data_IF_147754937255
#
_entry.id   IF_147754937255
#
_cell.length_a   1.000
_cell.length_b   1.000
_cell.length_c   1.000
_cell.angle_alpha   90.00
_cell.angle_beta   90.00
_cell.angle_gamma   90.00
#
_symmetry.space_group_name_H-M   'P 1'
#
loop_
_entity.id
_entity.type
_entity.pdbx_description
1 polymer ?
#
# COMPACT_ATOMS: atom_id res chain seq x y z
N UNK A 1 4.75 92.95 0.38
CA UNK A 1 3.79 92.27 -0.89
C UNK A 1 4.84 91.16 -1.86
N UNK A 2 4.57 89.92 -1.68
CA UNK A 2 4.01 88.85 -2.95
C UNK A 2 4.83 87.81 -2.04
N UNK A 3 2.91 87.03 -2.33
CA UNK A 3 2.89 85.89 -2.18
C UNK A 3 3.27 85.01 -3.28
N UNK A 4 3.90 83.82 -2.88
CA UNK A 4 4.17 82.86 -3.78
C UNK A 4 4.14 81.53 -3.18
N UNK A 5 3.30 81.29 -3.32
CA UNK A 5 2.63 79.22 -2.85
C UNK A 5 3.28 78.06 -3.57
N UNK A 6 4.13 77.79 -2.95
CA UNK A 6 4.83 76.11 -3.90
C UNK A 6 4.14 75.14 -3.16
N UNK A 7 3.80 74.06 -4.30
CA UNK A 7 3.47 73.00 -4.22
C UNK A 7 4.06 72.15 -3.27
N UNK A 8 3.68 71.00 -1.73
CA UNK A 8 4.23 69.95 -1.65
C UNK A 8 4.60 68.72 -2.92
N UNK A 9 5.93 68.34 -2.37
CA UNK A 9 6.67 67.21 -3.03
C UNK A 9 5.86 66.17 -3.15
N UNK A 10 5.90 65.26 -4.72
CA UNK A 10 4.90 64.03 -4.63
C UNK A 10 4.83 62.85 -3.10
N UNK A 11 4.13 62.06 -2.59
CA UNK A 11 4.29 61.76 -1.90
C UNK A 11 4.67 60.31 -2.92
N UNK A 12 5.13 59.17 -2.37
CA UNK A 12 5.99 57.89 -2.96
C UNK A 12 4.08 57.40 -2.73
N UNK A 13 3.64 56.74 -3.98
CA UNK A 13 2.53 55.88 -4.10
C UNK A 13 2.61 54.47 -3.52
N UNK A 14 2.56 54.26 -2.24
CA UNK A 14 2.41 53.12 -1.85
C UNK A 14 1.83 52.48 -2.93
N UNK A 15 2.38 51.42 -3.53
CA UNK A 15 1.42 50.42 -5.01
C UNK A 15 1.66 49.40 -4.04
N UNK A 16 1.54 49.23 -2.82
CA UNK A 16 1.00 47.89 -2.45
C UNK A 16 0.15 47.15 -2.80
N UNK A 17 0.38 46.69 -4.19
CA UNK A 17 -0.24 45.67 -4.43
C UNK A 17 0.21 44.48 -4.55
N UNK A 18 -0.54 43.82 -3.53
CA UNK A 18 0.27 41.97 -2.75
C UNK A 18 0.08 41.44 -4.18
N UNK A 19 1.65 41.37 -4.20
CA UNK A 19 2.37 39.85 -4.87
C UNK A 19 2.05 38.82 -3.62
N UNK A 20 1.20 37.54 -4.56
CA UNK A 20 1.68 36.05 -3.14
C UNK A 20 2.76 36.38 -2.68
N UNK A 21 2.86 36.18 -1.65
CA UNK A 21 4.21 35.74 -0.77
C UNK A 21 5.14 34.81 -1.81
N UNK A 22 6.12 34.94 -2.33
CA UNK A 22 6.96 33.69 -2.73
C UNK A 22 7.95 33.51 -1.43
N UNK A 23 7.51 32.28 -1.09
CA UNK A 23 8.03 31.82 0.27
C UNK A 23 9.73 31.81 0.05
N UNK A 24 10.65 32.62 1.05
CA UNK A 24 11.69 32.41 1.31
C UNK A 24 11.87 30.86 1.43
N UNK A 25 13.70 30.57 1.37
CA UNK A 25 14.20 29.65 1.71
C UNK A 25 14.00 29.07 3.09
N UNK A 26 13.91 29.87 3.97
CA UNK A 26 13.80 30.16 5.45
C UNK A 26 12.39 29.38 5.66
N UNK A 27 11.52 29.63 4.70
CA UNK A 27 10.14 29.27 5.02
C UNK A 27 9.92 28.11 4.44
N UNK A 28 10.49 27.28 3.94
CA UNK A 28 10.03 25.97 3.03
C UNK A 28 10.05 25.14 4.66
N UNK A 29 9.23 24.36 4.15
CA UNK A 29 9.07 23.03 5.01
C UNK A 29 8.57 23.37 6.79
N UNK A 30 7.55 24.58 6.56
CA UNK A 30 6.93 24.93 8.16
C UNK A 30 6.21 23.82 8.31
N UNK A 31 5.14 23.34 7.39
CA UNK A 31 4.59 22.88 8.06
C UNK A 31 5.16 21.16 8.42
N UNK A 32 6.48 20.86 7.75
CA UNK A 32 6.82 20.08 8.15
C UNK A 32 7.47 20.10 9.84
N UNK A 33 7.95 21.36 9.81
CA UNK A 33 8.67 21.81 11.35
C UNK A 33 7.32 21.72 12.29
N UNK A 34 6.35 22.09 11.60
CA UNK A 34 4.86 22.14 12.89
C UNK A 34 4.32 20.84 13.43
N UNK A 35 4.85 19.96 12.62
CA UNK A 35 4.62 18.16 13.03
C UNK A 35 5.51 17.58 13.60
N UNK A 36 7.06 18.29 13.27
CA UNK A 36 7.70 18.13 14.13
C UNK A 36 8.18 18.28 15.55
N UNK A 37 7.58 19.34 15.41
CA UNK A 37 7.45 20.35 16.72
C UNK A 37 6.54 19.64 17.93
N UNK A 38 5.34 19.50 17.45
CA UNK A 38 4.31 18.56 17.80
C UNK A 38 4.58 17.41 18.53
N UNK A 39 5.72 16.26 17.63
CA UNK A 39 6.21 15.12 18.09
C UNK A 39 7.49 15.31 18.99
N UNK A 40 8.17 16.43 19.30
CA UNK A 40 9.12 16.67 20.07
C UNK A 40 8.73 17.13 21.06
N UNK A 41 7.73 17.82 21.69
CA UNK A 41 6.46 17.97 22.64
C UNK A 41 6.16 16.74 23.29
N UNK A 42 6.17 15.35 22.63
CA UNK A 42 5.51 13.96 23.48
C UNK A 42 6.49 13.23 23.77
N UNK A 43 7.77 13.40 22.68
CA UNK A 43 9.15 12.68 22.67
C UNK A 43 10.55 14.06 22.68
N UNK A 44 10.52 14.28 23.75
CA UNK A 44 11.77 15.55 24.29
C UNK A 44 13.04 14.54 24.27
N UNK A 45 13.00 13.23 24.32
CA UNK A 45 14.26 12.76 24.44
C UNK A 45 14.49 11.82 23.55
N UNK A 46 13.62 11.92 22.02
CA UNK A 46 14.08 11.41 21.20
C UNK A 46 14.12 12.47 19.92
N UNK A 47 15.00 13.67 20.06
CA UNK A 47 15.47 14.52 18.92
C UNK A 47 15.35 13.83 17.42
N UNK A 48 16.04 12.58 17.04
CA UNK A 48 16.16 12.11 15.93
C UNK A 48 15.72 11.32 16.12
N UNK A 49 14.53 10.57 15.97
CA UNK A 49 13.91 9.29 15.73
C UNK A 49 14.22 9.18 14.27
N UNK A 50 13.87 7.33 14.04
CA UNK A 50 14.26 6.45 12.92
C UNK A 50 13.15 7.06 12.19
N UNK A 51 13.20 7.57 10.63
CA UNK A 51 12.44 8.00 9.70
C UNK A 51 12.66 7.03 8.40
N UNK A 52 11.72 6.87 7.88
CA UNK A 52 11.56 6.20 6.52
C UNK A 52 11.12 7.30 5.38
N UNK A 53 12.06 7.60 4.48
CA UNK A 53 11.61 8.53 3.92
C UNK A 53 11.48 8.04 2.44
N UNK A 54 10.80 8.64 1.42
CA UNK A 54 10.63 8.15 -0.07
C UNK A 54 12.33 8.96 -0.80
N UNK A 55 12.88 7.65 -1.00
CA UNK A 55 13.88 8.29 -2.05
C UNK A 55 13.31 9.18 -2.92
N UNK A 56 12.51 8.90 -3.71
CA UNK A 56 11.65 9.46 -5.22
C UNK A 56 10.85 10.31 -4.51
N UNK A 57 10.53 11.67 -4.14
CA UNK A 57 9.79 12.12 -4.05
C UNK A 57 8.16 12.70 -4.74
N UNK A 58 7.06 12.17 -4.15
CA UNK A 58 5.81 12.07 -4.94
C UNK A 58 5.66 12.89 -6.06
N UNK A 59 5.49 14.47 -5.69
CA UNK A 59 5.54 15.55 -6.41
C UNK A 59 6.94 15.52 -7.60
N UNK A 60 7.40 14.43 -7.79
CA UNK A 60 8.29 14.32 -9.36
C UNK A 60 8.08 12.86 -9.54
N UNK A 61 6.75 12.80 -9.13
CA UNK A 61 6.02 11.63 -9.99
C UNK A 61 6.12 10.09 -8.89
N UNK A 62 7.29 9.80 -8.06
CA UNK A 62 7.71 9.01 -7.20
C UNK A 62 6.63 8.12 -6.64
N UNK A 63 6.20 6.78 -6.14
CA UNK A 63 5.22 6.20 -5.94
C UNK A 63 4.51 6.44 -4.86
N UNK A 64 5.23 6.38 -3.45
CA UNK A 64 4.92 6.95 -2.24
C UNK A 64 4.39 8.41 -1.87
N UNK A 65 3.12 8.56 -1.15
CA UNK A 65 3.40 10.06 -1.23
C UNK A 65 3.37 10.82 0.36
N UNK A 66 3.44 9.61 0.98
CA UNK A 66 3.85 10.26 2.53
C UNK A 66 5.75 10.70 2.03
N UNK A 67 6.58 11.50 2.59
CA UNK A 67 7.71 12.32 2.28
C UNK A 67 8.73 11.49 3.34
N UNK A 68 7.94 11.46 4.66
CA UNK A 68 8.77 11.35 5.75
C UNK A 68 7.18 10.35 6.60
N UNK A 69 7.58 9.43 7.60
CA UNK A 69 7.37 8.34 8.68
C UNK A 69 8.19 8.75 9.41
N UNK A 70 7.77 8.94 10.73
CA UNK A 70 8.70 8.82 11.91
C UNK A 70 8.33 7.95 12.71
N UNK A 71 9.26 7.19 13.89
CA UNK A 71 8.67 6.49 14.14
C UNK A 71 9.34 6.51 15.94
N UNK A 72 8.77 6.75 16.72
CA UNK A 72 9.30 7.15 18.03
C UNK A 72 8.89 5.66 19.15
N UNK A 73 9.62 5.49 19.72
CA UNK A 73 9.42 4.32 20.62
C UNK A 73 8.66 5.36 22.16
N UNK A 74 7.42 4.92 22.66
CA UNK A 74 6.34 5.22 23.38
C UNK A 74 6.89 4.45 24.74
N UNK A 75 7.49 4.30 25.46
CA UNK A 75 6.93 3.81 26.67
C UNK A 75 6.01 2.78 27.31
N UNK A 76 4.86 4.01 26.59
CA UNK A 76 3.14 3.71 27.29
C UNK A 76 3.07 4.63 28.26
N UNK A 77 1.92 4.41 29.42
CA UNK A 77 1.41 5.03 30.35
C UNK A 77 0.90 3.82 31.17
N UNK A 78 0.72 3.80 32.41
CA UNK A 78 -0.44 2.60 33.12
C UNK A 78 -1.37 3.89 33.48
N UNK A 79 -1.56 4.91 33.45
CA UNK A 79 -2.37 5.78 33.74
C UNK A 79 -3.25 5.85 32.62
N UNK A 80 -2.49 5.75 31.48
CA UNK A 80 -3.69 6.28 30.31
C UNK A 80 -4.03 4.19 29.38
N UNK A 81 -3.79 3.38 30.74
CA UNK A 81 -3.64 1.86 30.68
C UNK A 81 -2.99 1.81 28.97
N UNK A 82 -1.89 2.39 28.23
CA UNK A 82 -0.91 2.19 27.22
C UNK A 82 0.00 1.38 27.34
N UNK A 83 0.40 0.25 27.05
CA UNK A 83 2.00 -0.64 26.47
C UNK A 83 2.49 0.03 25.92
N UNK A 84 3.83 -0.40 26.32
CA UNK A 84 4.94 0.20 25.84
C UNK A 84 4.92 -0.26 23.82
N UNK A 85 5.00 0.91 23.01
CA UNK A 85 4.54 0.57 21.47
C UNK A 85 5.71 1.68 21.03
N UNK A 86 5.48 1.40 19.60
CA UNK A 86 6.17 1.72 18.48
C UNK A 86 5.04 2.86 17.85
N UNK A 87 4.92 4.30 17.80
CA UNK A 87 4.06 5.34 17.59
C UNK A 87 5.41 5.99 15.86
N UNK A 88 3.99 5.65 14.90
CA UNK A 88 4.31 5.90 13.56
C UNK A 88 3.34 7.29 13.52
N UNK A 89 4.25 8.56 12.98
CA UNK A 89 3.64 9.38 12.40
C UNK A 89 3.93 10.14 10.90
N UNK A 90 2.84 10.12 10.01
CA UNK A 90 3.51 10.50 8.73
C UNK A 90 3.37 11.94 8.71
N UNK A 91 3.87 12.08 7.40
CA UNK A 91 4.56 13.47 7.06
C UNK A 91 3.97 13.82 4.88
N UNK A 92 3.15 14.42 4.77
CA UNK A 92 2.83 14.13 3.26
C UNK A 92 1.37 14.20 3.11
N UNK A 93 0.14 13.94 3.71
CA UNK A 93 -1.39 14.17 3.26
C UNK A 93 -1.46 15.43 4.03
N UNK A 94 -0.96 16.33 4.85
CA UNK A 94 -0.79 17.67 4.99
C UNK A 94 -0.02 18.26 4.12
N UNK A 95 -0.01 20.03 4.04
CA UNK A 95 0.93 20.65 3.21
C UNK A 95 1.99 21.11 4.01
N UNK A 96 3.11 20.39 3.72
CA UNK A 96 4.37 20.26 4.38
C UNK A 96 5.46 21.69 3.99
N UNK A 97 4.68 22.39 3.08
CA UNK A 97 5.96 22.79 1.61
C UNK A 97 5.53 24.33 1.49
N UNK A 98 3.80 24.86 1.48
CA UNK A 98 3.27 25.48 1.44
C UNK A 98 3.54 26.48 -0.21
N UNK A 99 4.33 25.73 -1.29
CA UNK A 99 4.50 26.35 -2.45
C UNK A 99 3.57 25.75 -3.33
N UNK A 100 2.83 25.20 -3.25
CA UNK A 100 1.59 24.28 -4.57
C UNK A 100 2.60 22.83 -5.16
N UNK A 101 3.89 22.74 -4.81
CA UNK A 101 3.99 21.24 -5.46
C UNK A 101 3.67 19.92 -4.98
N UNK A 102 2.83 20.19 -4.68
CA UNK A 102 1.80 18.53 -4.15
C UNK A 102 0.11 19.16 -4.03
N UNK A 103 0.14 20.27 -2.94
CA UNK A 103 -1.17 20.86 -2.37
C UNK A 103 -1.42 21.82 -3.04
N UNK A 104 -2.83 22.43 -3.22
CA UNK A 104 -3.04 23.56 -3.36
C UNK A 104 -2.73 24.35 -1.86
N UNK A 105 -1.70 26.02 -2.42
CA UNK A 105 -2.00 26.85 -1.36
C UNK A 105 -3.04 27.03 -0.69
N UNK A 106 -2.83 26.61 0.69
CA UNK A 106 -4.37 27.63 1.86
C UNK A 106 -4.66 28.62 1.03
N UNK A 107 -6.03 29.43 1.39
CA UNK A 107 -5.99 30.43 1.53
C UNK A 107 -6.69 31.12 2.15
N UNK A 108 -6.40 30.40 3.33
CA UNK A 108 -7.38 30.74 4.53
C UNK A 108 -6.04 29.82 5.88
N UNK A 109 -5.63 30.64 6.69
CA UNK A 109 -5.40 29.84 7.93
C UNK A 109 -6.19 28.73 8.76
N UNK A 110 -7.41 29.44 8.57
CA UNK A 110 -8.58 28.38 9.46
C UNK A 110 -9.10 27.44 8.38
N UNK A 111 -8.39 27.36 7.31
CA UNK A 111 -8.77 26.09 6.28
C UNK A 111 -7.63 24.65 6.93
N UNK A 112 -8.14 23.64 6.41
CA UNK A 112 -7.47 22.43 6.42
C UNK A 112 -5.70 22.64 5.59
N UNK A 113 -4.69 22.06 6.48
CA UNK A 113 -3.77 22.01 5.55
C UNK A 113 -3.65 20.83 4.61
N UNK A 114 -3.59 20.99 3.65
CA UNK A 114 -3.65 19.47 2.21
C UNK A 114 -5.19 18.84 2.84
N UNK A 115 -4.92 17.66 3.00
CA UNK A 115 -6.29 17.33 3.07
C UNK A 115 -6.76 16.95 4.59
N UNK A 116 -5.88 18.27 5.51
CA UNK A 116 -5.90 18.41 6.88
C UNK A 116 -6.21 17.33 7.91
N UNK A 117 -4.74 16.55 8.08
CA UNK A 117 -4.56 15.45 8.64
C UNK A 117 -3.30 14.59 8.32
N UNK A 118 -3.10 14.43 9.12
CA UNK A 118 -1.52 12.96 8.86
C UNK A 118 -2.03 11.91 9.73
N UNK A 119 -2.27 10.92 9.04
CA UNK A 119 -2.09 9.84 9.83
C UNK A 119 -1.02 9.09 11.11
N UNK A 120 -1.64 8.07 12.42
CA UNK A 120 -0.44 7.79 13.02
C UNK A 120 -0.74 6.38 13.30
N UNK A 121 0.25 5.58 13.98
CA UNK A 121 -0.20 4.16 13.76
C UNK A 121 0.05 4.07 15.48
N UNK A 122 0.10 2.75 16.12
CA UNK A 122 0.54 2.55 17.53
C UNK A 122 0.55 0.78 17.34
N UNK A 123 2.16 0.45 17.40
CA UNK A 123 1.84 -0.94 17.49
C UNK A 123 2.63 -0.71 18.65
N UNK A 124 2.17 -1.81 19.18
CA UNK A 124 2.37 -2.73 20.51
C UNK A 124 3.88 -3.33 20.60
N UNK A 125 4.86 -2.70 20.65
CA UNK A 125 6.78 -3.21 21.41
C UNK A 125 6.54 -4.32 22.07
N UNK A 126 7.04 -5.40 21.49
CA UNK A 126 7.48 -6.95 21.87
C UNK A 126 8.47 -6.70 22.64
N UNK A 127 8.84 -7.73 23.85
CA UNK A 127 10.11 -7.93 24.30
C UNK A 127 11.00 -8.15 23.95
N UNK A 128 12.03 -7.12 24.00
CA UNK A 128 13.62 -7.72 23.32
C UNK A 128 13.51 -6.84 21.68
N UNK A 129 12.67 -6.35 21.47
CA UNK A 129 12.25 -5.33 20.13
C UNK A 129 13.34 -4.43 20.31
N UNK A 130 14.20 -3.80 19.96
CA UNK A 130 15.04 -2.83 20.06
C UNK A 130 14.57 -1.53 18.57
N UNK A 131 14.20 -2.12 17.68
CA UNK A 131 14.20 -0.98 16.61
C UNK A 131 12.52 -1.31 16.16
N UNK A 132 11.68 -0.18 16.09
CA UNK A 132 10.32 0.20 15.12
C UNK A 132 10.32 -1.14 13.88
N UNK A 133 9.54 -1.72 13.45
CA UNK A 133 9.24 -2.74 12.75
C UNK A 133 9.13 -1.58 11.32
N UNK A 134 9.66 -1.89 9.98
CA UNK A 134 9.21 -1.44 8.89
C UNK A 134 7.91 -1.34 8.39
N UNK A 135 7.02 -2.65 8.49
CA UNK A 135 5.75 -2.86 7.46
C UNK A 135 4.75 -1.91 7.74
N UNK A 136 4.98 -1.10 9.08
CA UNK A 136 3.88 -0.13 8.89
C UNK A 136 3.65 1.08 8.21
N UNK A 137 4.98 1.73 7.62
CA UNK A 137 5.05 2.54 6.56
C UNK A 137 4.23 2.44 5.46
N UNK A 138 4.63 0.83 5.29
CA UNK A 138 3.88 0.38 3.88
C UNK A 138 2.58 0.36 3.94
N UNK A 139 2.17 -0.46 5.09
CA UNK A 139 0.97 -0.07 5.25
C UNK A 139 0.13 1.70 5.11
N UNK A 140 0.85 2.61 6.11
CA UNK A 140 0.70 3.72 5.78
C UNK A 140 1.28 4.84 4.33
N UNK A 141 1.62 4.07 3.83
CA UNK A 141 1.61 4.64 2.08
C UNK A 141 0.47 3.77 0.96
N UNK A 142 0.15 3.05 1.62
CA UNK A 142 -1.28 2.31 0.92
C UNK A 142 -2.11 3.02 1.38
N UNK A 143 -2.58 3.61 2.14
CA UNK A 143 -3.74 4.51 3.08
C UNK A 143 -3.49 5.34 2.37
N UNK A 144 -2.27 6.46 2.18
CA UNK A 144 -1.91 7.49 1.29
C UNK A 144 -2.39 7.88 0.46
N UNK A 145 -1.79 6.44 -0.62
CA UNK A 145 -1.99 6.25 -2.34
C UNK A 145 -3.95 5.67 -2.49
N UNK A 146 -4.29 5.97 -1.19
CA UNK A 146 -5.70 5.66 -1.46
C UNK A 146 -6.45 7.27 -1.34
N UNK A 147 -6.31 7.96 -0.15
CA UNK A 147 -6.66 9.41 0.14
C UNK A 147 -6.30 10.19 -1.32
N UNK A 148 -4.72 9.90 -1.70
CA UNK A 148 -4.60 10.85 -2.89
C UNK A 148 -5.18 10.14 -4.03
N UNK A 149 -5.65 9.48 -4.08
CA UNK A 149 -6.34 8.92 -5.85
C UNK A 149 -7.91 9.02 -5.52
N UNK A 150 -8.32 9.07 -3.85
CA UNK A 150 -9.61 8.95 -4.14
C UNK A 150 -10.37 10.50 -3.54
N UNK A 151 -9.43 11.04 -3.25
CA UNK A 151 -9.65 12.78 -2.57
C UNK A 151 -10.88 12.20 -1.15
N UNK A 152 -10.30 11.57 -0.61
CA UNK A 152 -11.27 11.34 0.82
C UNK A 152 -10.80 12.05 1.64
N UNK A 153 -11.87 12.87 2.19
CA UNK A 153 -11.75 13.04 3.54
C UNK A 153 -11.84 12.07 4.69
N UNK A 154 -10.77 11.50 5.24
CA UNK A 154 -10.75 10.93 6.15
C UNK A 154 -10.93 11.46 7.88
N UNK A 155 -12.20 11.16 8.75
CA UNK A 155 -12.86 11.72 9.74
C UNK A 155 -12.62 10.62 11.11
N UNK A 156 -12.70 10.83 12.37
CA UNK A 156 -12.71 9.98 13.19
C UNK A 156 -14.42 9.09 13.13
N UNK A 157 -14.31 8.12 13.60
CA UNK A 157 -15.28 6.96 13.00
C UNK A 157 -15.19 6.40 11.68
N UNK A 158 -14.41 6.80 11.03
CA UNK A 158 -14.42 6.14 9.57
C UNK A 158 -13.82 4.83 9.62
N UNK A 159 -14.27 3.52 8.98
CA UNK A 159 -13.59 2.56 8.74
C UNK A 159 -13.58 2.53 7.44
N UNK A 160 -11.62 1.90 7.59
CA UNK A 160 -11.56 1.58 6.04
C UNK A 160 -11.46 -0.15 5.95
N UNK A 161 -12.14 -0.40 4.57
CA UNK A 161 -12.10 -1.88 4.04
C UNK A 161 -11.20 -2.14 3.89
N UNK A 162 -10.17 -3.13 4.82
CA UNK A 162 -8.47 -3.20 3.66
C UNK A 162 -8.94 -4.97 4.07
N UNK A 163 -8.38 -5.05 2.50
CA UNK A 163 -8.65 -6.72 1.53
C UNK A 163 -7.42 -7.39 2.26
N UNK A 164 -6.73 -7.50 2.75
CA UNK A 164 -5.00 -8.06 3.12
C UNK A 164 -5.12 -7.71 4.86
N UNK A 165 -4.25 -8.87 5.58
CA UNK A 165 -4.09 -8.43 6.52
C UNK A 165 -2.73 -7.66 7.13
N UNK A 166 -2.21 -6.53 7.80
CA UNK A 166 -2.02 -5.41 8.12
C UNK A 166 -0.70 -5.80 8.07
N UNK A 167 -0.30 -6.92 8.19
CA UNK A 167 1.16 -6.90 8.43
C UNK A 167 1.90 -7.83 7.09
N UNK A 168 0.26 -8.53 6.74
CA UNK A 168 1.49 -9.01 5.01
C UNK A 168 1.24 -7.93 3.98
N UNK A 169 2.35 -7.45 3.83
CA UNK A 169 2.69 -7.49 2.29
C UNK A 169 2.11 -8.06 0.85
N UNK A 170 1.55 -7.60 0.13
CA UNK A 170 1.50 -8.53 -1.09
C UNK A 170 2.88 -8.58 -1.94
N UNK A 171 3.10 -10.09 -1.70
CA UNK A 171 4.35 -10.38 -1.90
C UNK A 171 4.78 -9.77 -3.74
N UNK A 172 5.84 -8.90 -3.82
CA UNK A 172 6.32 -8.38 -5.28
C UNK A 172 6.27 -9.58 -6.34
N UNK A 173 5.68 -10.24 -6.42
CA UNK A 173 5.83 -11.55 -7.43
C UNK A 173 4.40 -12.01 -8.48
N UNK A 174 3.84 -11.36 -8.74
CA UNK A 174 3.50 -11.62 -10.27
C UNK A 174 2.51 -10.80 -11.20
N UNK A 175 3.52 -10.21 -12.11
CA UNK A 175 2.99 -9.53 -13.35
C UNK A 175 2.20 -10.34 -14.00
N UNK A 176 0.63 -10.16 -14.30
CA UNK A 176 0.33 -10.33 -15.16
C UNK A 176 -1.10 -9.76 -15.44
N UNK A 177 -1.37 -8.85 -16.37
CA UNK A 177 -2.13 -7.94 -16.94
C UNK A 177 -3.60 -8.45 -17.00
N UNK A 178 -4.90 -8.00 -16.58
CA UNK A 178 -6.14 -8.03 -17.42
C UNK A 178 -6.95 -6.22 -16.59
N UNK A 179 -7.63 -5.34 -17.73
CA UNK A 179 -8.65 -4.69 -17.25
C UNK A 179 -9.43 -4.79 -18.62
N UNK A 180 -10.33 -4.06 -19.01
CA UNK A 180 -11.54 -4.12 -17.97
C UNK A 180 -12.88 -4.41 -18.25
N UNK A 181 -14.17 -4.34 -17.16
CA UNK A 181 -15.28 -4.62 -18.00
C UNK A 181 -16.38 -4.26 -16.75
N UNK A 182 -17.44 -3.79 -16.74
CA UNK A 182 -18.24 -3.40 -15.84
C UNK A 182 -19.68 -4.39 -15.45
N UNK A 183 -20.34 -3.72 -14.67
CA UNK A 183 -21.01 -5.21 -13.30
C UNK A 183 -22.43 -6.04 -14.36
N UNK A 184 -23.29 -6.73 -13.55
CA UNK A 184 -24.67 -6.86 -13.48
C UNK A 184 -25.05 -7.93 -11.98
N UNK A 185 -25.14 -6.92 -11.26
CA UNK A 185 -26.41 -7.63 -10.28
C UNK A 185 -26.20 -8.68 -9.41
N UNK A 186 -26.59 -8.52 -8.41
CA UNK A 186 -27.56 -9.62 -7.18
C UNK A 186 -28.23 -11.19 -7.45
N UNK A 187 -27.69 -11.60 -6.61
CA UNK A 187 -29.00 -12.82 -6.72
C UNK A 187 -27.98 -13.44 -5.44
N UNK A 188 -28.12 -13.48 -4.29
CA UNK A 188 -28.92 -14.42 -3.43
C UNK A 188 -28.63 -15.72 -2.92
N UNK A 189 -28.44 -16.45 -1.55
CA UNK A 189 -28.66 -17.34 -0.88
C UNK A 189 -28.09 -18.72 -1.61
N UNK A 190 -28.09 -19.72 -0.36
CA UNK A 190 -28.04 -20.92 -0.02
C UNK A 190 -27.52 -22.14 -1.25
N UNK A 191 -26.20 -22.51 -0.51
CA UNK A 191 -26.06 -23.91 -0.55
C UNK A 191 -25.07 -24.65 0.32
N UNK A 192 -25.17 -26.05 0.50
CA UNK A 192 -24.35 -26.25 1.49
C UNK A 192 -23.00 -26.71 0.97
N UNK A 193 -21.64 -27.17 1.94
CA UNK A 193 -20.20 -27.16 1.22
C UNK A 193 -20.61 -28.89 0.71
N UNK A 194 -21.50 -29.83 0.65
CA UNK A 194 -21.09 -31.02 -0.11
C UNK A 194 -21.26 -30.69 -1.40
N UNK A 195 -22.28 -29.87 -1.81
CA UNK A 195 -22.11 -29.53 -3.66
C UNK A 195 -20.83 -29.32 -4.28
N UNK A 196 -20.14 -28.76 -3.61
CA UNK A 196 -18.50 -27.80 -4.02
C UNK A 196 -17.58 -28.90 -4.66
N UNK A 197 -17.85 -29.69 -3.51
CA UNK A 197 -16.45 -31.09 -3.70
C UNK A 197 -16.57 -31.84 -5.10
N UNK A 198 -18.00 -32.27 -5.24
CA UNK A 198 -18.21 -33.38 -6.30
C UNK A 198 -17.80 -32.59 -7.52
N UNK A 199 -18.37 -31.05 -7.89
CA UNK A 199 -18.25 -29.84 -9.16
C UNK A 199 -16.74 -29.63 -9.49
N UNK A 200 -15.96 -29.52 -8.10
CA UNK A 200 -14.28 -29.55 -8.32
C UNK A 200 -13.73 -30.93 -8.82
N UNK A 201 -14.24 -32.23 -8.36
CA UNK A 201 -13.95 -33.15 -8.62
C UNK A 201 -14.48 -33.69 -10.38
N UNK A 202 -15.32 -33.35 -10.36
CA UNK A 202 -15.90 -33.45 -12.03
C UNK A 202 -14.87 -32.68 -12.90
N UNK A 203 -14.25 -31.37 -12.70
CA UNK A 203 -13.57 -30.36 -13.14
C UNK A 203 -12.17 -30.84 -13.23
N UNK A 204 -11.87 -31.65 -12.01
CA UNK A 204 -10.45 -32.31 -11.94
C UNK A 204 -9.95 -33.52 -12.67
N UNK A 205 -11.51 -34.34 -12.74
CA UNK A 205 -11.68 -35.25 -13.91
C UNK A 205 -11.65 -34.83 -15.59
N UNK A 206 -12.20 -33.48 -15.88
CA UNK A 206 -12.18 -33.18 -17.48
C UNK A 206 -11.31 -32.70 -17.18
N UNK A 207 -10.47 -32.08 -16.51
CA UNK A 207 -8.67 -31.17 -16.77
C UNK A 207 -8.16 -32.65 -17.18
N UNK A 208 -8.27 -33.83 -16.48
CA UNK A 208 -7.77 -34.96 -16.78
C UNK A 208 -7.51 -35.48 -17.81
N UNK A 209 -8.77 -35.73 -18.47
CA UNK A 209 -9.23 -36.27 -19.54
C UNK A 209 -8.77 -34.95 -21.16
N UNK A 210 -8.85 -34.21 -20.83
CA UNK A 210 -8.49 -32.81 -21.70
C UNK A 210 -7.36 -32.53 -22.03
N UNK A 211 -6.33 -33.19 -21.07
CA UNK A 211 -4.64 -32.79 -20.52
C UNK A 211 -4.35 -34.35 -21.36
N UNK A 212 -4.67 -35.87 -21.22
CA UNK A 212 -4.69 -37.10 -22.15
C UNK A 212 -4.93 -36.59 -23.59
N UNK A 213 -5.84 -36.35 -23.93
CA UNK A 213 -6.59 -36.66 -25.11
C UNK A 213 -5.41 -35.14 -26.15
N UNK A 214 -4.62 -34.00 -25.48
CA UNK A 214 -3.64 -33.68 -26.11
C UNK A 214 -2.50 -33.88 -26.52
N UNK A 215 -1.90 -34.87 -25.30
CA UNK A 215 -0.57 -35.75 -25.69
C UNK A 215 -1.33 -37.32 -26.59
N UNK A 216 -2.67 -37.47 -26.65
CA UNK A 216 -2.74 -38.86 -27.77
C UNK A 216 -2.45 -38.44 -29.38
N UNK A 217 -2.97 -36.81 -29.34
CA UNK A 217 -3.14 -35.73 -30.50
C UNK A 217 -1.67 -35.63 -30.85
N UNK A 218 -0.84 -35.51 -30.42
CA UNK A 218 1.05 -34.90 -30.11
C UNK A 218 1.21 -36.52 -30.61
N UNK A 219 1.04 -37.61 -30.19
CA UNK A 219 1.88 -38.65 -30.25
C UNK A 219 1.24 -39.05 -31.81
N UNK A 220 0.01 -38.97 -32.40
CA UNK A 220 -0.47 -39.30 -33.53
C UNK A 220 -0.06 -38.09 -34.68
N UNK A 221 0.45 -36.89 -34.31
CA UNK A 221 0.95 -36.33 -35.21
C UNK A 221 2.59 -36.66 -35.64
N UNK A 222 3.14 -37.05 -34.44
CA UNK A 222 4.48 -37.37 -34.25
C UNK A 222 4.74 -39.07 -35.25
N UNK A 223 3.13 -39.76 -35.13
CA UNK A 223 3.81 -40.93 -35.47
C UNK A 223 3.29 -40.56 -37.54
N UNK A 224 2.68 -39.99 -37.80
CA UNK A 224 2.40 -39.17 -38.86
C UNK A 224 3.12 -38.82 -39.85
N UNK A 225 4.47 -38.00 -38.81
CA UNK A 225 5.43 -37.31 -39.42
C UNK A 225 6.53 -38.61 -39.79
N UNK A 226 6.83 -39.70 -39.24
CA UNK A 226 8.03 -40.40 -39.21
C UNK A 226 7.72 -41.65 -40.75
N UNK A 227 6.36 -41.91 -40.90
CA UNK A 227 6.23 -42.40 -41.93
C UNK A 227 6.71 -41.49 -43.32
N UNK A 228 6.99 -40.53 -43.36
CA UNK A 228 7.54 -39.59 -44.87
C UNK A 228 8.77 -39.68 -44.60
N UNK A 229 9.66 -39.55 -43.69
CA UNK A 229 11.30 -39.84 -43.74
C UNK A 229 12.23 -40.98 -44.14
N UNK A 230 12.72 -41.22 -44.88
CA UNK A 230 13.49 -43.00 -45.92
C UNK A 230 14.43 -43.25 -44.81
N UNK A 231 14.26 -43.43 -43.41
CA UNK A 231 15.20 -44.44 -42.57
C UNK A 231 14.93 -45.74 -42.32
N UNK A 232 15.69 -46.30 -42.11
CA UNK A 232 15.73 -48.02 -41.75
C UNK A 232 13.96 -48.45 -40.59
N UNK A 233 13.64 -49.47 -41.10
CA UNK A 233 12.54 -49.47 -40.37
C UNK A 233 12.55 -50.08 -38.83
N UNK A 234 12.42 -49.18 -37.86
CA UNK A 234 11.79 -49.30 -36.66
C UNK A 234 10.75 -50.35 -36.38
N UNK A 235 10.86 -51.24 -35.72
CA UNK A 235 10.43 -52.73 -35.50
C UNK A 235 9.46 -51.65 -34.58
N UNK A 236 7.87 -51.90 -35.27
CA UNK A 236 6.79 -51.42 -34.67
C UNK A 236 6.73 -51.38 -33.08
N UNK A 237 7.03 -52.63 -32.68
CA UNK A 237 7.39 -53.15 -31.17
C UNK A 237 8.33 -52.17 -30.39
N UNK A 238 9.24 -51.85 -31.00
CA UNK A 238 10.03 -51.07 -30.53
C UNK A 238 9.86 -49.10 -30.13
N UNK A 239 8.88 -49.17 -31.84
CA UNK A 239 8.85 -47.38 -31.26
C UNK A 239 7.29 -47.63 -30.10
N UNK A 240 6.47 -48.59 -30.10
CA UNK A 240 5.08 -48.86 -29.55
C UNK A 240 5.92 -48.32 -27.82
N UNK A 241 7.17 -49.35 -27.74
CA UNK A 241 7.64 -49.45 -26.40
C UNK A 241 7.98 -47.85 -26.27
N UNK A 242 8.94 -47.14 -26.54
CA UNK A 242 9.46 -46.04 -26.74
C UNK A 242 8.34 -44.90 -26.30
N UNK A 243 7.25 -45.03 -27.02
CA UNK A 243 6.51 -44.06 -26.93
C UNK A 243 5.78 -44.27 -25.49
N UNK A 244 5.29 -45.57 -25.09
CA UNK A 244 4.78 -45.96 -23.32
C UNK A 244 5.72 -45.61 -22.54
N UNK A 245 6.97 -45.68 -22.60
CA UNK A 245 8.27 -45.00 -21.64
C UNK A 245 8.14 -43.61 -22.02
N UNK A 246 8.07 -42.97 -22.81
CA UNK A 246 8.02 -41.69 -23.12
C UNK A 246 6.51 -41.00 -22.35
N UNK A 247 5.49 -41.36 -22.64
CA UNK A 247 4.20 -41.31 -21.75
C UNK A 247 4.42 -41.48 -19.99
N UNK A 248 5.10 -42.61 -19.76
CA UNK A 248 4.81 -43.00 -18.30
C UNK A 248 6.16 -41.72 -17.74
N UNK A 249 7.16 -41.41 -18.51
CA UNK A 249 7.99 -40.66 -17.73
C UNK A 249 7.42 -39.29 -17.84
N UNK A 250 6.76 -38.52 -18.67
CA UNK A 250 5.89 -37.47 -18.43
C UNK A 250 4.70 -37.51 -17.46
N UNK A 251 3.51 -38.72 -16.76
CA UNK A 251 3.10 -39.00 -15.99
C UNK A 251 3.87 -38.78 -14.90
N UNK A 252 4.93 -39.17 -14.55
CA UNK A 252 5.88 -39.09 -13.41
C UNK A 252 6.65 -37.93 -13.16
N UNK A 253 6.32 -37.07 -14.01
CA UNK A 253 7.36 -35.61 -13.81
C UNK A 253 6.21 -34.76 -13.45
N UNK A 254 4.58 -34.76 -14.06
CA UNK A 254 3.29 -34.39 -13.97
C UNK A 254 3.25 -34.64 -12.46
N UNK A 255 3.18 -36.02 -11.98
CA UNK A 255 2.44 -36.26 -10.64
C UNK A 255 3.99 -35.66 -9.24
N UNK A 256 5.12 -35.78 -9.71
CA UNK A 256 6.05 -34.92 -9.30
C UNK A 256 6.11 -33.86 -8.68
N UNK A 257 5.63 -32.80 -9.89
CA UNK A 257 5.30 -31.29 -10.14
C UNK A 257 3.93 -31.18 -8.87
N UNK A 258 3.34 -31.82 -8.96
CA UNK A 258 1.83 -31.79 -8.40
C UNK A 258 2.07 -32.08 -6.77
N UNK A 259 3.27 -33.09 -6.42
CA UNK A 259 2.93 -33.43 -5.51
C UNK A 259 4.01 -32.30 -4.98
N UNK A 260 5.05 -31.79 -5.49
CA UNK A 260 5.68 -30.47 -5.24
C UNK A 260 4.61 -29.27 -4.52
N UNK A 261 4.02 -28.96 -5.39
CA UNK A 261 2.88 -27.73 -5.60
C UNK A 261 2.30 -28.05 -3.75
N UNK A 262 1.81 -29.47 -3.97
CA UNK A 262 1.15 -29.58 -2.73
C UNK A 262 1.63 -29.56 -1.52
N UNK A 263 3.04 -30.04 -1.67
CA UNK A 263 4.22 -29.98 -0.43
C UNK A 263 4.15 -28.26 0.05
N UNK A 264 4.94 -27.52 -0.93
CA UNK A 264 4.76 -26.15 -0.74
C UNK A 264 3.59 -25.28 -0.46
N UNK A 265 2.20 -26.22 -0.60
CA UNK A 265 0.91 -25.38 -0.35
C UNK A 265 0.61 -25.98 1.18
N UNK A 266 1.27 -26.95 1.81
CA UNK A 266 1.38 -27.29 3.32
C UNK A 266 2.27 -26.93 4.11
N UNK A 267 3.02 -26.31 3.61
CA UNK A 267 4.28 -24.94 4.51
C UNK A 267 3.78 -23.87 4.11
N UNK A 268 3.00 -23.27 3.13
CA UNK A 268 2.41 -22.57 3.37
C UNK A 268 1.49 -22.42 4.46
N UNK A 269 0.70 -23.16 5.01
CA UNK A 269 -0.29 -23.79 5.80
C UNK A 269 0.22 -23.87 7.44
N UNK A 270 1.37 -23.78 7.72
CA UNK A 270 2.15 -23.54 8.88
C UNK A 270 3.30 -22.54 9.01
N UNK A 271 2.86 -21.63 8.54
CA UNK A 271 3.03 -20.08 9.21
C UNK A 271 2.22 -19.61 10.36
N UNK A 272 2.71 -18.85 10.85
CA UNK A 272 2.39 -18.48 12.19
C UNK A 272 0.56 -17.19 11.65
N UNK A 273 -0.19 -17.77 12.57
CA UNK A 273 -1.18 -16.76 12.45
C UNK A 273 -1.47 -15.62 11.32
N UNK A 274 -2.37 -15.94 10.60
CA UNK A 274 -2.41 -14.54 9.52
C UNK A 274 -3.15 -13.18 10.46
N UNK A 275 -2.67 -12.43 10.47
CA UNK A 275 -3.47 -11.28 11.29
C UNK A 275 -4.37 -11.33 10.86
N UNK A 276 -5.39 -11.31 12.19
CA UNK A 276 -7.34 -10.84 11.46
C UNK A 276 -7.78 -9.93 11.30
N UNK A 277 -6.81 -8.63 11.37
CA UNK A 277 -7.06 -7.66 11.25
C UNK A 277 -7.67 -6.77 9.57
N UNK A 278 -8.89 -7.09 9.65
CA UNK A 278 -8.93 -6.59 8.13
C UNK A 278 -9.75 -4.81 8.03
N UNK A 279 -10.21 -4.50 9.08
CA UNK A 279 -10.59 -2.93 9.10
C UNK A 279 -10.01 -2.48 10.11
N UNK A 280 -9.79 -1.64 9.63
CA UNK A 280 -9.06 -0.57 10.16
C UNK A 280 -10.12 0.82 10.99
N UNK A 281 -10.26 1.29 12.28
CA UNK A 281 -11.24 2.31 12.32
C UNK A 281 -10.37 3.88 12.88
N UNK A 282 -10.63 4.49 12.50
CA UNK A 282 -9.76 5.98 12.49
C UNK A 282 -10.37 6.42 13.55
N UNK A 283 -9.57 6.73 14.50
CA UNK A 283 -10.11 7.69 15.92
C UNK A 283 -9.08 9.11 15.91
N UNK A 284 -9.20 10.14 16.62
CA UNK A 284 -8.43 11.34 16.81
C UNK A 284 -7.20 10.47 17.52
N UNK A 285 -5.78 10.78 17.37
CA UNK A 285 -4.90 10.34 18.24
C UNK A 285 -4.64 10.89 19.37
N UNK A 286 -4.57 10.13 21.08
CA UNK A 286 -4.50 10.01 21.89
C UNK A 286 -3.94 11.41 22.88
N UNK A 287 -2.71 11.58 22.07
CA UNK A 287 -1.41 12.22 22.68
C UNK A 287 -1.37 13.10 21.53
N UNK A 288 -1.35 13.49 20.44
CA UNK A 288 -1.10 14.18 19.27
C UNK A 288 -2.28 14.92 18.81
N UNK A 289 -2.61 16.83 19.93
CA UNK A 289 -3.63 17.06 19.36
C UNK A 289 -3.58 18.24 17.80
N UNK A 290 -4.55 18.27 17.48
CA UNK A 290 -4.97 19.23 16.39
C UNK A 290 -3.55 20.45 16.43
N UNK A 291 -2.95 20.38 15.17
CA UNK A 291 -2.08 21.57 15.52
C UNK A 291 -2.28 22.53 14.07
N UNK A 292 -2.09 24.02 13.88
CA UNK A 292 -2.09 25.11 13.42
C UNK A 292 -1.12 25.08 12.95
N UNK A 293 -1.04 25.15 11.49
CA UNK A 293 0.75 25.47 10.48
C UNK A 293 0.25 26.79 9.77
N UNK A 294 1.10 27.53 9.46
CA UNK A 294 0.79 28.78 8.41
C UNK A 294 0.30 28.36 6.95
N UNK A 295 0.46 26.97 6.61
CA UNK A 295 -0.68 26.52 5.63
C UNK A 295 -2.29 25.97 6.01
N UNK A 296 -2.48 26.24 7.13
CA UNK A 296 -3.83 25.42 7.88
C UNK A 296 -4.02 24.68 8.89
N UNK A 297 -5.03 24.34 9.09
CA UNK A 297 -4.62 22.91 10.44
C UNK A 297 -4.46 21.61 9.92
N UNK A 298 -4.07 20.58 11.17
CA UNK A 298 -3.44 19.56 10.58
C UNK A 298 -4.17 18.61 12.09
N UNK A 299 -4.97 17.84 11.52
CA UNK A 299 -5.33 16.73 12.66
C UNK A 299 -4.16 15.15 12.61
N UNK A 300 -4.11 14.71 13.60
CA UNK A 300 -3.71 13.42 13.73
C UNK A 300 -4.68 12.33 13.63
N UNK A 301 -4.69 11.44 12.87
CA UNK A 301 -6.02 10.11 12.93
C UNK A 301 -5.29 8.95 13.08
N UNK A 302 -5.39 8.44 14.32
CA UNK A 302 -4.72 6.81 14.67
C UNK A 302 -5.34 6.08 14.17
N UNK A 303 -4.54 5.29 13.18
CA UNK A 303 -5.14 3.95 12.79
C UNK A 303 -4.90 2.72 13.66
N UNK A 304 -6.07 2.29 13.81
CA UNK A 304 -6.24 1.08 15.05
C UNK A 304 -7.12 0.01 14.29
N UNK A 305 -7.01 -1.29 15.46
CA UNK A 305 -8.14 -2.08 15.20
C UNK A 305 -9.26 -1.56 15.75
N UNK A 306 -10.53 -2.31 15.82
CA UNK A 306 -11.56 -2.07 16.41
C UNK A 306 -12.29 -3.46 17.06
#
# INVERSE_FOLDING_TARGET
MSVKSGRPPPRPMDSAIGSPYTPTGADMGLGLQAIYRACHRLYPDQPSPLQVTALRKFWMGGPDPLDYIYMFSNPGSPEARSSPHWHYVTNGLSDLYGDARLHNCSTSVDGPSGFGFELTFRLRREPGEKSPPTWPAHLLQSLARYVFRSQAQLLPGDHIPWHCPLDQLPSASTSSNATPGGPPAQQTKNSSPAATSLQQQQQQQQQQSVAMAAVAAAASLIAAQASNQGGEPIDPATYSSALAAAVSAAQAEYAKRTQNKQQQQQKIASQPETSRIRHMLLVDDPQLAKINTPYGWVRFLQVGDD
#
